data_IF_804044159288
#
_entry.id   IF_804044159288
#
_cell.length_a   1.000
_cell.length_b   1.000
_cell.length_c   1.000
_cell.angle_alpha   90.00
_cell.angle_beta   90.00
_cell.angle_gamma   90.00
#
_symmetry.space_group_name_H-M   'P 1'
#
loop_
_entity.id
_entity.type
_entity.pdbx_description
1 polymer ?
#
# COMPACT_ATOMS: atom_id res chain seq x y z
N UNK A 1 -5.61 -15.87 18.09
CA UNK A 1 -7.11 -16.32 18.73
C UNK A 1 -7.64 -15.05 19.18
N UNK A 2 -7.12 -13.81 20.02
CA UNK A 2 -7.62 -12.74 20.40
C UNK A 2 -7.65 -11.86 18.93
N UNK A 3 -6.32 -11.62 18.11
CA UNK A 3 -6.51 -10.83 16.98
C UNK A 3 -7.00 -11.05 15.88
N UNK A 4 -7.67 -12.35 15.88
CA UNK A 4 -8.72 -13.02 14.46
C UNK A 4 -9.96 -12.56 15.31
N UNK A 5 -10.35 -12.60 16.67
CA UNK A 5 -11.45 -12.62 16.61
C UNK A 5 -12.08 -10.82 16.75
N UNK A 6 -10.72 -10.02 16.85
CA UNK A 6 -10.79 -8.02 16.71
C UNK A 6 -10.73 -8.17 15.09
N UNK A 7 -10.72 -8.95 14.49
CA UNK A 7 -10.29 -8.29 12.79
C UNK A 7 -11.67 -9.01 12.39
N UNK A 8 -12.69 -9.82 12.82
CA UNK A 8 -13.76 -10.60 12.41
C UNK A 8 -14.70 -9.84 12.70
N UNK A 9 -14.52 -8.97 14.11
CA UNK A 9 -15.65 -7.80 14.71
C UNK A 9 -15.37 -6.63 14.25
N UNK A 10 -14.40 -6.20 13.91
CA UNK A 10 -13.94 -4.55 12.82
C UNK A 10 -14.86 -4.53 11.64
N UNK A 11 -14.54 -6.07 11.07
CA UNK A 11 -14.43 -6.28 9.69
C UNK A 11 -16.06 -5.81 9.39
N UNK A 12 -16.85 -6.23 10.63
CA UNK A 12 -18.57 -6.11 10.51
C UNK A 12 -19.04 -4.49 10.51
N UNK A 13 -18.21 -3.27 10.65
CA UNK A 13 -18.36 -2.03 11.24
C UNK A 13 -17.09 -1.26 10.16
N UNK A 14 -16.53 -1.90 9.22
CA UNK A 14 -16.13 -0.64 8.34
C UNK A 14 -15.87 -1.27 6.85
N UNK A 15 -15.91 -0.53 6.13
CA UNK A 15 -15.67 -0.70 4.62
C UNK A 15 -14.77 -1.69 4.10
N UNK A 16 -13.62 -0.83 4.50
CA UNK A 16 -11.90 -1.35 4.35
C UNK A 16 -11.51 -1.18 5.66
N UNK A 17 -10.75 -2.79 5.62
CA UNK A 17 -9.75 -2.89 6.43
C UNK A 17 -8.41 -3.19 5.96
N UNK A 18 -7.12 -2.28 6.43
CA UNK A 18 -5.98 -3.15 6.36
C UNK A 18 -5.09 -3.51 7.76
N UNK A 19 -4.86 -4.80 7.04
CA UNK A 19 -4.19 -5.52 8.09
C UNK A 19 -2.47 -6.00 7.72
N UNK A 20 -1.70 -5.33 8.48
CA UNK A 20 -0.33 -5.41 8.26
C UNK A 20 -0.22 -6.88 9.54
N UNK A 21 0.76 -7.63 8.72
CA UNK A 21 1.06 -8.81 9.57
C UNK A 21 2.74 -8.58 9.90
N UNK A 22 2.61 -8.42 11.74
CA UNK A 22 3.88 -7.89 12.35
C UNK A 22 5.05 -8.72 11.59
N UNK A 23 5.08 -9.73 11.33
CA UNK A 23 6.09 -10.78 11.10
C UNK A 23 6.54 -10.08 9.46
N UNK A 24 5.80 -9.80 8.86
CA UNK A 24 6.33 -9.05 7.33
C UNK A 24 7.22 -7.63 7.62
N UNK A 25 6.95 -6.94 8.89
CA UNK A 25 8.22 -6.13 9.36
C UNK A 25 9.37 -6.46 9.42
N UNK A 26 9.69 -7.63 9.54
CA UNK A 26 11.15 -8.21 9.24
C UNK A 26 11.93 -7.94 8.12
N UNK A 27 10.82 -8.73 7.47
CA UNK A 27 11.39 -8.48 5.86
C UNK A 27 11.82 -7.21 5.18
N UNK A 28 11.14 -5.90 6.16
CA UNK A 28 10.98 -4.66 5.49
C UNK A 28 12.88 -4.33 5.27
N UNK A 29 13.71 -3.90 3.72
CA UNK A 29 15.09 -3.52 3.84
C UNK A 29 15.08 -2.71 4.35
N UNK A 30 16.13 -2.16 5.22
CA UNK A 30 16.74 -0.74 5.89
C UNK A 30 15.96 -0.83 7.18
N UNK A 31 15.41 -1.75 7.64
CA UNK A 31 14.70 -1.42 8.91
C UNK A 31 15.68 -2.79 10.13
N UNK A 32 16.55 -1.85 10.63
CA UNK A 32 17.20 -2.59 12.21
C UNK A 32 16.35 -2.83 13.29
N UNK A 33 15.09 -3.71 13.03
CA UNK A 33 14.34 -4.11 13.68
C UNK A 33 15.13 -5.28 14.94
N UNK A 34 15.04 -4.41 16.15
CA UNK A 34 15.00 -4.87 17.43
C UNK A 34 13.78 -5.29 18.42
N UNK A 35 13.69 -6.36 19.07
CA UNK A 35 12.76 -6.29 20.02
C UNK A 35 12.99 -4.94 21.06
N UNK A 36 13.38 -4.05 21.01
CA UNK A 36 12.95 -3.00 21.85
C UNK A 36 12.21 -1.89 20.77
N UNK A 37 12.95 -1.44 19.10
CA UNK A 37 12.03 -1.51 18.35
C UNK A 37 10.90 -1.46 17.94
N UNK A 38 10.53 -2.98 17.77
CA UNK A 38 9.93 -3.36 16.62
C UNK A 38 8.54 -3.09 16.46
N UNK A 39 7.59 -2.98 17.69
CA UNK A 39 6.72 -2.11 18.31
C UNK A 39 6.45 -0.53 17.45
N UNK A 40 7.53 0.30 17.83
CA UNK A 40 8.01 1.82 17.38
C UNK A 40 7.41 1.43 15.29
N UNK A 41 8.39 0.43 14.95
CA UNK A 41 8.70 -0.06 13.36
C UNK A 41 7.01 -0.31 12.47
N UNK A 42 6.77 -0.62 13.68
CA UNK A 42 4.97 -1.50 13.50
C UNK A 42 4.41 -0.37 13.57
N UNK A 43 4.28 0.78 14.48
CA UNK A 43 3.55 2.20 14.20
C UNK A 43 3.80 3.04 13.26
N UNK A 44 5.41 3.06 13.00
CA UNK A 44 5.72 3.62 12.04
C UNK A 44 5.06 3.56 10.57
N UNK A 45 5.01 1.66 10.21
CA UNK A 45 4.48 1.44 8.67
C UNK A 45 2.84 1.83 8.82
N UNK A 46 2.13 1.66 10.18
CA UNK A 46 0.76 2.43 9.86
C UNK A 46 0.68 3.19 9.78
N UNK A 47 1.40 4.20 10.73
CA UNK A 47 1.50 5.97 10.50
C UNK A 47 1.41 6.44 8.89
N UNK A 48 2.84 5.43 8.13
CA UNK A 48 2.75 6.06 6.96
C UNK A 48 1.54 5.10 5.50
N UNK A 49 1.19 4.35 6.15
CA UNK A 49 0.06 4.45 5.26
C UNK A 49 -1.31 4.97 5.61
N UNK A 50 -1.61 5.71 6.38
CA UNK A 50 -2.84 6.31 7.17
C UNK A 50 -2.12 7.78 6.57
N UNK A 51 -1.02 8.08 6.86
CA UNK A 51 -0.23 9.41 6.20
C UNK A 51 -0.36 9.53 4.48
N UNK A 52 -0.05 8.21 3.66
CA UNK A 52 -0.25 8.39 2.66
C UNK A 52 -1.49 9.08 2.05
N UNK A 53 -2.78 7.98 2.51
CA UNK A 53 -3.73 8.00 2.25
C UNK A 53 -4.25 9.61 2.64
N UNK A 54 -4.27 9.99 3.36
CA UNK A 54 -4.27 11.48 4.34
C UNK A 54 -3.41 12.79 3.59
N UNK A 55 -2.63 12.50 2.96
CA UNK A 55 -1.60 13.33 2.07
C UNK A 55 -2.28 13.73 0.88
N UNK A 56 -3.12 13.16 0.45
CA UNK A 56 -3.34 12.97 -0.92
C UNK A 56 -4.12 13.77 -1.21
N UNK A 57 -5.20 14.40 0.02
CA UNK A 57 -6.57 15.23 0.13
C UNK A 57 -6.21 16.19 0.75
N UNK A 58 -5.09 16.33 1.71
CA UNK A 58 -4.55 17.29 2.38
C UNK A 58 -3.40 18.16 1.89
N UNK A 59 -2.26 17.50 1.13
CA UNK A 59 -1.46 17.94 0.76
C UNK A 59 -1.61 18.78 -0.79
N UNK A 60 -1.24 20.22 -1.18
CA UNK A 60 -1.24 20.07 -2.62
C UNK A 60 -0.21 19.58 -3.42
N UNK A 61 -0.32 18.66 -4.96
CA UNK A 61 -0.05 18.31 -5.55
C UNK A 61 -0.42 19.08 -6.67
N UNK A 62 0.29 18.55 -8.48
CA UNK A 62 0.44 18.35 -9.37
C UNK A 62 -1.05 17.70 -9.81
N UNK A 63 -1.44 16.77 -9.20
CA UNK A 63 -2.79 15.74 -9.37
C UNK A 63 -3.29 16.03 -8.02
N UNK A 64 -4.44 16.36 -7.47
CA UNK A 64 -4.79 16.35 -6.15
C UNK A 64 -5.93 15.43 -6.40
N UNK A 65 -6.39 14.80 -5.49
CA UNK A 65 -7.62 14.17 -5.18
C UNK A 65 -8.47 14.58 -4.72
N UNK A 66 -10.13 13.82 -4.71
CA UNK A 66 -10.91 14.74 -3.49
C UNK A 66 -11.59 13.85 -2.78
N UNK A 67 -12.15 13.96 -1.96
CA UNK A 67 -12.68 12.88 -0.81
C UNK A 67 -13.56 11.68 -1.61
N UNK A 68 -14.20 12.44 -2.52
CA UNK A 68 -15.05 11.59 -2.92
C UNK A 68 -14.52 10.34 -4.13
N UNK A 69 -12.88 10.54 -4.57
CA UNK A 69 -12.70 9.82 -5.22
C UNK A 69 -12.08 8.50 -4.30
N UNK A 70 -11.10 8.74 -3.29
CA UNK A 70 -11.15 8.12 -1.85
C UNK A 70 -11.95 7.51 -1.72
N UNK A 71 -13.31 7.59 -1.22
CA UNK A 71 -13.91 7.29 -0.97
C UNK A 71 -14.75 6.00 -1.59
N UNK A 72 -14.97 6.08 -3.25
CA UNK A 72 -14.89 5.57 -3.98
C UNK A 72 -14.38 4.40 -4.05
N UNK A 73 -12.99 4.69 -3.83
CA UNK A 73 -11.96 3.53 -3.50
C UNK A 73 -11.95 2.23 -2.89
N UNK A 74 -12.59 3.11 -1.66
CA UNK A 74 -12.53 2.65 -0.49
C UNK A 74 -13.88 1.81 0.02
N UNK A 75 -14.93 2.19 -0.20
CA UNK A 75 -16.15 2.00 -0.14
C UNK A 75 -16.73 0.75 -0.55
N UNK A 76 -17.07 -0.28 0.75
CA UNK A 76 -17.31 -1.62 0.75
C UNK A 76 -16.38 -2.60 -0.12
N UNK A 77 -14.59 -2.25 0.07
CA UNK A 77 -13.27 -2.93 -0.78
C UNK A 77 -13.46 -3.86 0.05
N UNK A 78 -13.97 -4.13 1.23
CA UNK A 78 -13.20 -5.32 2.17
C UNK A 78 -11.66 -4.88 2.40
N UNK A 79 -10.84 -5.97 2.21
CA UNK A 79 -9.26 -5.88 2.67
C UNK A 79 -8.58 -4.93 1.76
N UNK A 80 -7.83 -4.26 1.93
CA UNK A 80 -6.85 -3.58 1.34
C UNK A 80 -5.22 -3.82 1.79
N UNK A 81 -4.64 -3.95 0.80
CA UNK A 81 -3.32 -4.01 1.03
C UNK A 81 -2.03 -2.62 0.89
N UNK A 82 -1.10 -2.78 1.86
CA UNK A 82 -0.27 -1.37 1.23
C UNK A 82 1.00 -2.55 0.60
N UNK A 83 1.47 -1.06 0.14
CA UNK A 83 2.60 -0.78 -0.66
C UNK A 83 3.94 0.15 -0.64
N UNK A 84 4.79 -0.01 -0.28
CA UNK A 84 5.81 1.09 -0.02
C UNK A 84 7.25 1.15 -1.02
N UNK A 85 7.54 2.32 -1.48
CA UNK A 85 8.66 2.33 -2.65
C UNK A 85 9.39 3.59 -2.31
N UNK A 86 10.84 3.44 -2.27
CA UNK A 86 11.19 5.01 -2.00
C UNK A 86 12.47 4.68 -3.00
N UNK A 87 12.79 5.98 -3.63
CA UNK A 87 14.34 5.76 -4.77
C UNK A 87 14.69 7.07 -5.41
N UNK A 88 16.03 7.06 -5.66
CA UNK A 88 16.95 8.43 -5.80
C UNK A 88 17.37 7.87 -6.93
N UNK A 89 17.80 9.14 -8.00
CA UNK A 89 18.82 8.71 -9.12
C UNK A 89 17.63 9.11 -10.81
N UNK A 90 18.26 8.39 -11.36
CA UNK A 90 17.92 8.70 -12.75
C UNK A 90 16.41 7.71 -13.36
N UNK A 91 16.67 6.94 -12.62
CA UNK A 91 15.35 5.80 -12.23
C UNK A 91 14.93 5.30 -11.24
N UNK A 92 14.72 6.52 -10.50
CA UNK A 92 14.04 6.24 -9.33
C UNK A 92 12.32 5.92 -9.62
N UNK A 93 11.44 5.82 -10.78
CA UNK A 93 10.39 5.88 -11.18
C UNK A 93 10.13 4.67 -10.58
N UNK A 94 10.73 3.67 -11.76
CA UNK A 94 10.67 2.31 -12.19
C UNK A 94 11.09 1.77 -10.77
N UNK A 95 12.38 2.18 -10.37
CA UNK A 95 13.45 1.22 -8.89
C UNK A 95 12.41 1.50 -8.14
N UNK A 96 11.25 2.32 -7.58
CA UNK A 96 10.69 2.81 -6.26
C UNK A 96 9.48 1.95 -6.52
N UNK A 97 8.74 1.89 -7.88
CA UNK A 97 7.30 1.11 -7.67
C UNK A 97 7.86 -0.28 -7.74
N UNK A 98 8.72 -0.95 -8.36
CA UNK A 98 9.17 -1.90 -8.41
C UNK A 98 9.39 -2.31 -6.57
N UNK A 99 9.42 -1.63 -5.85
CA UNK A 99 9.83 -2.10 -4.61
C UNK A 99 8.53 -1.46 -3.76
N UNK A 100 7.27 -0.94 -4.31
CA UNK A 100 6.64 -0.81 -3.51
C UNK A 100 5.54 -1.91 -4.10
N UNK A 101 5.22 -2.39 -5.41
CA UNK A 101 4.89 -3.55 -6.10
C UNK A 101 5.74 -4.97 -4.93
N UNK A 102 6.71 -5.19 -4.81
CA UNK A 102 7.59 -6.21 -4.28
C UNK A 102 7.71 -5.85 -3.13
N UNK A 103 7.03 -4.94 -1.96
CA UNK A 103 6.61 -4.84 -0.48
C UNK A 103 6.38 -6.01 0.32
N UNK A 104 6.95 -6.34 0.81
CA UNK A 104 6.13 -7.45 2.50
C UNK A 104 5.40 -7.64 2.66
N UNK A 105 5.03 -5.98 2.78
CA UNK A 105 3.45 -5.52 3.50
C UNK A 105 2.16 -6.15 2.01
N UNK A 106 2.42 -6.53 0.87
CA UNK A 106 2.02 -6.89 -0.03
C UNK A 106 1.56 -8.45 0.18
N UNK A 107 1.91 -9.03 1.03
CA UNK A 107 1.16 -10.40 1.39
C UNK A 107 1.50 -11.33 0.03
N UNK A 108 0.62 -10.99 -0.96
CA UNK A 108 0.53 -11.20 -2.40
C UNK A 108 0.88 -10.04 -3.46
N UNK A 109 1.14 -10.52 -5.03
CA UNK A 109 0.77 -9.37 -5.59
C UNK A 109 -0.17 -8.85 -5.14
N UNK A 110 -0.50 -7.59 -6.12
CA UNK A 110 -1.55 -6.28 -6.55
C UNK A 110 -2.58 -7.36 -7.15
N UNK A 111 -2.11 -8.49 -7.92
CA UNK A 111 -2.86 -9.12 -9.04
C UNK A 111 -4.19 -9.03 -8.40
N UNK A 112 -5.04 -9.12 -9.73
CA UNK A 112 -6.60 -9.37 -9.23
C UNK A 112 -7.28 -7.85 -8.42
N UNK A 113 -6.37 -6.93 -8.17
CA UNK A 113 -7.00 -5.63 -7.46
C UNK A 113 -7.56 -4.85 -8.50
N UNK A 114 -9.27 -4.88 -8.28
CA UNK A 114 -10.13 -3.90 -8.95
C UNK A 114 -9.78 -2.48 -8.51
N UNK A 115 -9.55 -1.85 -7.57
CA UNK A 115 -9.16 -0.36 -7.47
C UNK A 115 -7.75 -0.31 -6.92
N UNK A 116 -7.50 0.72 -6.92
CA UNK A 116 -6.10 0.79 -7.06
C UNK A 116 -5.53 1.94 -6.52
N UNK A 117 -5.04 2.71 -5.55
CA UNK A 117 -5.26 4.29 -4.91
C UNK A 117 -3.45 4.43 -4.59
N UNK A 118 -2.81 4.90 -5.63
CA UNK A 118 -1.61 5.22 -5.65
C UNK A 118 -1.25 7.18 -5.18
N UNK A 119 -0.21 6.96 -4.31
CA UNK A 119 0.14 8.28 -4.01
C UNK A 119 2.00 8.37 -4.61
N UNK A 120 2.17 9.42 -4.95
CA UNK A 120 3.50 9.76 -5.60
C UNK A 120 3.96 11.17 -5.05
N UNK A 121 4.83 11.01 -3.97
CA UNK A 121 5.54 11.73 -3.42
C UNK A 121 6.87 12.59 -3.84
N UNK A 122 7.22 13.92 -4.75
CA UNK A 122 8.40 14.00 -5.08
C UNK A 122 8.64 15.40 -5.35
N UNK A 123 9.92 15.77 -5.38
CA UNK A 123 10.08 17.25 -5.46
C UNK A 123 9.43 18.07 -6.80
N UNK A 124 9.63 19.12 -6.62
CA UNK A 124 9.41 20.04 -8.32
C UNK A 124 9.95 19.38 -9.76
N UNK A 125 10.80 18.40 -9.50
CA UNK A 125 11.63 18.25 -10.90
C UNK A 125 11.00 16.62 -10.98
N UNK A 126 9.74 16.34 -10.60
CA UNK A 126 8.88 14.98 -10.81
C UNK A 126 7.83 15.39 -12.16
N UNK A 127 8.46 14.40 -12.99
CA UNK A 127 8.22 14.72 -14.54
C UNK A 127 6.97 13.99 -14.95
N UNK A 128 6.41 14.20 -15.49
CA UNK A 128 5.16 13.67 -16.47
C UNK A 128 5.57 11.78 -16.98
N UNK A 129 6.37 12.08 -17.75
CA UNK A 129 6.87 10.52 -17.67
C UNK A 129 7.18 9.27 -16.48
N UNK A 130 7.63 10.09 -15.46
CA UNK A 130 8.00 9.05 -14.56
C UNK A 130 6.51 8.78 -13.78
N UNK A 131 5.48 10.10 -13.93
CA UNK A 131 4.02 9.32 -13.67
C UNK A 131 3.32 8.34 -14.56
N UNK A 132 3.52 8.86 -15.77
CA UNK A 132 3.11 7.44 -16.70
C UNK A 132 3.50 6.02 -16.70
N UNK A 133 5.21 5.90 -16.47
CA UNK A 133 6.09 4.58 -16.19
C UNK A 133 5.47 4.27 -14.83
N UNK A 134 5.19 4.60 -13.67
CA UNK A 134 4.53 3.88 -12.35
C UNK A 134 3.47 3.59 -12.74
N UNK A 135 2.81 4.34 -13.43
CA UNK A 135 1.04 3.88 -13.82
C UNK A 135 1.04 3.13 -14.60
N UNK A 136 1.56 2.54 -15.54
CA UNK A 136 1.97 1.94 -16.68
C UNK A 136 2.43 0.37 -16.09
N UNK A 137 3.62 0.34 -15.06
CA UNK A 137 3.73 -0.61 -14.25
C UNK A 137 2.73 -1.10 -13.33
N UNK A 138 2.18 -0.39 -12.66
CA UNK A 138 1.39 -0.99 -11.63
C UNK A 138 -0.13 -1.69 -12.43
N UNK A 139 -0.43 -0.97 -13.54
CA UNK A 139 -1.54 -1.59 -14.37
C UNK A 139 -1.24 -2.74 -14.44
N UNK A 140 0.11 -3.04 -15.53
CA UNK A 140 0.61 -4.54 -15.75
C UNK A 140 0.61 -5.38 -14.79
N UNK A 141 0.90 -5.32 -13.56
CA UNK A 141 1.18 -6.01 -12.39
C UNK A 141 -0.45 -6.50 -11.44
N UNK A 142 -1.40 -5.29 -11.98
CA UNK A 142 -2.53 -5.73 -11.28
C UNK A 142 -3.42 -6.65 -12.14
N UNK A 143 -2.82 -7.15 -13.42
CA UNK A 143 -2.70 -7.77 -14.36
C UNK A 143 -4.99 -7.63 -15.09
N UNK A 144 -5.70 -6.59 -14.43
CA UNK A 144 -6.93 -6.31 -14.54
C UNK A 144 -6.88 -5.11 -15.65
N UNK A 145 -7.40 -5.74 -16.87
CA UNK A 145 -7.91 -4.32 -17.89
C UNK A 145 -8.62 -3.45 -17.28
N UNK A 146 -9.60 -3.59 -16.26
CA UNK A 146 -10.35 -2.42 -16.05
C UNK A 146 -10.30 -2.15 -14.34
N UNK A 147 -8.72 -2.63 -14.05
CA UNK A 147 -8.41 -1.65 -12.95
C UNK A 147 -8.43 -0.19 -12.66
N UNK A 148 -9.53 0.22 -11.56
CA UNK A 148 -9.59 1.66 -11.48
C UNK A 148 -8.55 1.90 -10.62
N UNK A 149 -7.70 2.36 -11.29
CA UNK A 149 -5.95 3.45 -10.78
C UNK A 149 -6.52 4.73 -10.59
N UNK A 150 -6.20 4.87 -9.44
CA UNK A 150 -6.77 6.60 -8.87
C UNK A 150 -5.23 7.09 -8.67
N UNK A 151 -4.75 8.04 -8.59
CA UNK A 151 -3.54 8.49 -8.47
C UNK A 151 -3.49 10.29 -7.88
N UNK A 152 -3.01 9.85 -6.98
CA UNK A 152 -2.20 11.72 -6.69
C UNK A 152 -0.88 12.16 -6.57
N UNK A 153 -0.71 13.09 -6.77
CA UNK A 153 0.79 13.47 -6.31
C UNK A 153 1.00 14.69 -5.26
N UNK A 154 1.70 14.51 -4.13
CA UNK A 154 2.05 15.42 -3.48
C UNK A 154 3.95 15.77 -3.24
N UNK A 155 3.79 17.47 -3.42
CA UNK A 155 5.18 18.10 -3.92
C UNK A 155 5.81 17.79 -1.79
N UNK A 156 6.98 17.37 -1.80
CA UNK A 156 7.68 17.41 -1.19
C UNK A 156 8.97 17.87 -1.48
N UNK A 157 9.77 19.41 -1.08
CA UNK A 157 10.60 19.73 -1.17
C UNK A 157 11.74 18.59 -0.05
N UNK A 158 11.39 18.34 0.77
CA UNK A 158 12.14 17.18 1.80
C UNK A 158 12.78 16.01 1.52
N UNK A 159 11.74 15.59 0.48
CA UNK A 159 12.04 14.10 0.08
C UNK A 159 13.21 14.51 -1.09
N UNK A 160 14.12 13.39 -1.05
CA UNK A 160 15.23 13.13 -1.98
C UNK A 160 14.17 12.43 -2.60
N UNK A 161 14.61 12.57 -3.96
CA UNK A 161 14.31 11.61 -5.27
C UNK A 161 12.59 11.46 -4.88
N UNK A 162 11.89 9.91 -4.63
CA UNK A 162 10.71 9.67 -5.15
C UNK A 162 10.57 8.93 -4.01
N UNK A 163 8.79 8.63 -3.95
CA UNK A 163 8.30 7.91 -2.52
C UNK A 163 7.05 7.69 -3.53
N UNK A 164 6.59 6.16 -3.28
CA UNK A 164 5.58 5.46 -3.85
C UNK A 164 4.80 4.66 -2.94
N UNK A 165 3.66 5.10 -2.48
CA UNK A 165 2.83 4.52 -1.73
C UNK A 165 1.38 3.87 -2.51
N UNK A 166 1.41 2.49 -2.54
CA UNK A 166 -0.24 1.84 -3.02
C UNK A 166 -1.29 1.31 -2.26
N UNK A 167 -2.05 1.54 -2.45
CA UNK A 167 -3.54 0.75 -1.65
C UNK A 167 -3.98 -0.35 -2.49
N UNK A 168 -3.85 -0.95 -2.93
CA UNK A 168 -4.77 -2.51 -3.59
C UNK A 168 -5.91 -2.92 -2.77
N UNK A 169 -6.76 -3.01 -3.10
CA UNK A 169 -8.25 -3.23 -3.10
C UNK A 169 -9.24 -4.18 -3.68
N UNK A 170 -10.13 -4.25 -3.43
CA UNK A 170 -11.21 -4.83 -4.02
C UNK A 170 -10.60 -5.97 -5.04
N UNK A 171 -9.92 -6.70 -4.78
CA UNK A 171 -9.71 -8.12 -5.02
C UNK A 171 -10.61 -9.00 -5.54
N UNK A 172 -10.52 -9.67 -6.86
CA UNK A 172 -11.22 -10.72 -7.31
C UNK A 172 -11.26 -11.91 -6.95
N UNK A 173 -10.32 -12.18 -6.03
CA UNK A 173 -10.41 -13.89 -5.90
C UNK A 173 -11.03 -13.57 -4.17
N UNK A 174 -11.89 -14.23 -3.59
CA UNK A 174 -12.64 -14.03 -2.30
C UNK A 174 -11.55 -14.74 -1.17
N UNK A 175 -10.47 -15.14 -1.76
CA UNK A 175 -9.43 -15.57 -0.95
C UNK A 175 -8.66 -14.23 -0.09
N UNK A 176 -8.83 -13.43 -0.80
CA UNK A 176 -8.33 -12.48 -0.15
C UNK A 176 -9.53 -11.51 1.19
N UNK A 177 -10.29 -12.19 0.88
CA UNK A 177 -11.50 -11.56 2.03
C UNK A 177 -11.15 -12.53 3.10
N UNK A 178 -10.51 -13.65 3.32
CA UNK A 178 -10.27 -14.61 4.30
C UNK A 178 -9.28 -14.13 4.90
N UNK A 179 -9.01 -13.21 5.74
CA UNK A 179 -7.87 -12.84 6.62
C UNK A 179 -7.79 -13.85 7.50
N UNK A 180 -8.73 -14.76 7.97
CA UNK A 180 -8.78 -15.88 8.49
C UNK A 180 -8.03 -16.90 8.04
N UNK A 181 -7.89 -17.43 7.25
CA UNK A 181 -6.89 -17.93 6.06
C UNK A 181 -5.69 -18.01 5.88
N UNK A 182 -5.32 -16.17 5.93
CA UNK A 182 -4.51 -15.52 5.40
C UNK A 182 -3.40 -15.81 7.12
N UNK A 183 -4.01 -15.52 8.05
CA UNK A 183 -3.73 -15.87 9.51
C UNK A 183 -3.49 -16.95 9.66
N UNK A 184 -4.22 -18.26 9.33
CA UNK A 184 -3.47 -19.80 9.38
C UNK A 184 -2.87 -20.48 8.71
N UNK A 185 -2.54 -19.73 7.11
CA UNK A 185 -1.41 -20.41 6.76
C UNK A 185 -0.24 -19.94 7.46
N UNK A 186 -0.24 -18.63 7.99
CA UNK A 186 0.82 -18.15 8.26
C UNK A 186 1.30 -19.37 9.41
N UNK A 187 0.77 -19.81 10.52
CA UNK A 187 0.89 -20.95 11.49
C UNK A 187 1.06 -22.04 11.26
N UNK A 188 0.72 -22.29 10.22
CA UNK A 188 1.27 -23.78 9.49
C UNK A 188 2.53 -24.01 8.86
N UNK A 189 3.29 -22.58 8.59
CA UNK A 189 4.85 -22.60 7.97
C UNK A 189 5.45 -22.55 9.40
N UNK A 190 5.05 -21.99 10.33
CA UNK A 190 5.68 -22.12 11.93
C UNK A 190 5.81 -23.38 12.86
N UNK A 191 4.57 -24.02 12.06
CA UNK A 191 4.92 -25.42 12.68
C UNK A 191 5.86 -26.97 11.88
N UNK A 192 6.20 -26.44 10.96
CA UNK A 192 7.03 -27.37 9.70
C UNK A 192 8.90 -26.98 9.85
#
# INVERSE_FOLDING_TARGET
KNADMGIENLRKYVDTMIAIPNDKLFELPNLNITLMNAFKEANNVLKAGVRGISELITKQGFVNLDFADIRATMKDSGVAMLGFGESEGEDRARAATEQALNSPLLEKSIEGARKILLNITGGYDLGLNEVQQISSLIRETAGEANANLIFGTVLDDSVRGLKISIVATDFIDKNHDNLGEIFNNIKKEEEE
#
